data_IF_572758609570
#
_entry.id   IF_572758609570
#
_cell.length_a   1.000
_cell.length_b   1.000
_cell.length_c   1.000
_cell.angle_alpha   90.00
_cell.angle_beta   90.00
_cell.angle_gamma   90.00
#
_symmetry.space_group_name_H-M   'P 1'
#
loop_
_entity.id
_entity.type
_entity.pdbx_description
1 polymer ?
#
# COMPACT_ATOMS: atom_id res chain seq x y z
N UNK A 1 18.75 -35.90 12.92
CA UNK A 1 20.10 -35.58 13.91
C UNK A 1 19.66 -34.02 14.37
N UNK A 2 19.44 -33.09 13.46
CA UNK A 2 19.91 -31.69 13.41
C UNK A 2 18.13 -30.91 13.85
N UNK A 3 17.13 -31.58 13.18
CA UNK A 3 15.85 -31.75 13.64
C UNK A 3 15.08 -31.79 14.63
N UNK A 4 15.89 -33.08 15.28
CA UNK A 4 15.49 -33.73 16.67
C UNK A 4 16.28 -32.51 17.96
N UNK A 5 17.25 -32.04 17.61
CA UNK A 5 18.17 -31.37 18.89
C UNK A 5 16.99 -30.26 19.29
N UNK A 6 16.88 -29.38 17.97
CA UNK A 6 15.93 -28.02 17.62
C UNK A 6 15.23 -28.27 18.33
N UNK A 7 14.18 -29.41 18.22
CA UNK A 7 12.60 -29.44 18.65
C UNK A 7 12.96 -29.78 20.45
N UNK A 8 13.80 -30.65 20.83
CA UNK A 8 14.30 -31.32 21.85
C UNK A 8 14.34 -29.40 22.94
N UNK A 9 15.29 -28.50 22.58
CA UNK A 9 15.52 -27.39 23.11
C UNK A 9 14.39 -26.00 23.31
N UNK A 10 13.41 -26.17 22.07
CA UNK A 10 12.30 -25.80 22.64
C UNK A 10 11.17 -26.43 23.58
N UNK A 11 11.21 -27.78 23.35
CA UNK A 11 10.12 -28.47 24.58
C UNK A 11 10.69 -28.70 25.48
N UNK A 12 12.29 -28.40 26.35
CA UNK A 12 12.88 -27.68 27.25
C UNK A 12 13.32 -26.42 27.71
N UNK A 13 12.58 -25.32 26.96
CA UNK A 13 12.96 -23.97 27.21
C UNK A 13 14.09 -23.62 27.20
N UNK A 14 15.24 -24.09 26.67
CA UNK A 14 16.15 -23.74 27.10
C UNK A 14 17.11 -22.91 25.80
N UNK A 15 16.45 -21.61 25.72
CA UNK A 15 16.90 -20.41 24.37
C UNK A 15 18.57 -20.49 24.61
N UNK A 16 19.09 -20.62 25.65
CA UNK A 16 20.50 -20.62 25.06
C UNK A 16 21.31 -21.43 24.31
N UNK A 17 20.74 -22.99 24.07
CA UNK A 17 21.12 -23.61 23.35
C UNK A 17 20.77 -22.83 21.53
N UNK A 18 19.69 -22.81 21.54
CA UNK A 18 19.44 -21.90 20.07
C UNK A 18 20.58 -21.02 19.26
N UNK A 19 20.87 -20.56 19.75
CA UNK A 19 22.32 -19.54 19.80
C UNK A 19 23.55 -19.71 19.97
N UNK A 20 23.31 -21.21 19.54
CA UNK A 20 24.57 -21.93 19.64
C UNK A 20 25.09 -22.20 17.83
N UNK A 21 24.43 -22.22 17.61
CA UNK A 21 24.07 -22.60 16.07
C UNK A 21 23.68 -21.84 15.09
N UNK A 22 23.75 -20.13 15.03
CA UNK A 22 23.67 -19.59 14.29
C UNK A 22 24.50 -18.29 14.76
N UNK A 23 25.65 -18.13 13.91
CA UNK A 23 26.63 -16.98 14.16
C UNK A 23 25.90 -15.95 14.42
N UNK A 24 25.70 -15.08 15.50
CA UNK A 24 25.21 -14.04 15.79
C UNK A 24 25.64 -13.30 17.03
N UNK A 25 26.48 -13.27 17.77
CA UNK A 25 26.50 -12.73 19.65
C UNK A 25 25.78 -11.27 19.65
N UNK A 26 25.66 -10.49 17.86
CA UNK A 26 24.88 -9.15 18.12
C UNK A 26 23.43 -9.08 18.34
N UNK A 27 22.93 -10.12 18.00
CA UNK A 27 21.55 -10.22 17.85
C UNK A 27 20.78 -10.59 19.23
N UNK A 28 21.42 -10.90 20.44
CA UNK A 28 21.22 -11.87 21.42
C UNK A 28 20.99 -10.74 22.70
N UNK A 29 21.91 -9.54 22.82
CA UNK A 29 21.76 -8.44 23.45
C UNK A 29 20.26 -7.17 23.40
N UNK A 30 19.95 -7.04 21.92
CA UNK A 30 19.22 -6.41 21.78
C UNK A 30 17.40 -7.51 21.85
N UNK A 31 17.62 -8.67 21.40
CA UNK A 31 16.03 -9.42 21.99
C UNK A 31 16.65 -9.66 23.57
N UNK A 32 17.15 -9.67 24.22
CA UNK A 32 17.02 -9.69 25.65
C UNK A 32 16.76 -8.45 26.69
N UNK A 33 16.78 -7.45 25.47
CA UNK A 33 16.42 -6.05 25.97
C UNK A 33 14.60 -5.65 25.58
N UNK A 34 14.30 -6.27 23.95
CA UNK A 34 13.49 -6.35 23.57
C UNK A 34 12.06 -7.44 24.66
N UNK A 35 12.84 -8.46 25.10
CA UNK A 35 11.86 -9.20 25.89
C UNK A 35 11.95 -9.11 27.46
N UNK A 36 12.72 -8.06 28.10
CA UNK A 36 12.79 -7.55 29.51
C UNK A 36 11.39 -6.23 29.86
N UNK A 37 11.09 -5.78 28.59
CA UNK A 37 10.45 -4.73 28.63
C UNK A 37 9.04 -5.02 27.94
N UNK A 38 9.13 -5.79 27.18
CA UNK A 38 7.33 -6.75 26.77
C UNK A 38 6.87 -7.43 27.79
N UNK A 39 8.02 -8.75 28.67
CA UNK A 39 7.38 -9.03 30.17
C UNK A 39 6.83 -7.80 30.62
N UNK A 40 7.04 -6.51 31.14
CA UNK A 40 6.88 -6.00 32.21
C UNK A 40 5.12 -5.11 31.73
N UNK A 41 4.62 -5.30 30.79
CA UNK A 41 3.46 -5.29 29.75
C UNK A 41 2.30 -5.86 29.96
N UNK A 42 2.79 -7.58 30.26
CA UNK A 42 1.58 -8.85 30.06
C UNK A 42 1.35 -8.74 31.57
N UNK A 43 1.63 -8.02 32.34
CA UNK A 43 0.82 -8.27 33.46
C UNK A 43 -0.48 -7.21 33.35
N UNK A 44 -0.40 -5.99 33.02
CA UNK A 44 -1.41 -5.37 32.83
C UNK A 44 -2.69 -5.67 32.08
N UNK A 45 -2.29 -6.68 30.97
CA UNK A 45 -3.33 -6.94 30.05
C UNK A 45 -4.53 -8.26 31.01
N UNK A 46 -3.69 -9.17 31.24
CA UNK A 46 -4.24 -10.65 31.29
C UNK A 46 -5.20 -9.90 32.86
N UNK A 47 -5.43 -9.23 33.53
CA UNK A 47 -6.35 -8.22 34.13
C UNK A 47 -7.59 -7.76 33.25
N UNK A 48 -7.45 -7.43 31.87
CA UNK A 48 -8.47 -6.72 31.63
C UNK A 48 -9.07 -8.54 30.93
N UNK A 49 -8.44 -8.90 30.20
CA UNK A 49 -8.89 -9.98 29.13
C UNK A 49 -9.73 -11.12 30.48
N UNK A 50 -9.53 -11.13 31.96
CA UNK A 50 -10.68 -12.37 32.61
C UNK A 50 -11.98 -11.55 32.87
N UNK A 51 -12.29 -10.36 32.17
CA UNK A 51 -13.17 -9.60 32.51
C UNK A 51 -14.46 -10.24 31.28
N UNK A 52 -13.92 -10.06 30.13
CA UNK A 52 -14.83 -10.29 29.34
C UNK A 52 -15.09 -11.25 28.41
N UNK A 53 -14.79 -12.88 28.87
CA UNK A 53 -14.97 -14.09 28.52
C UNK A 53 -16.25 -14.39 29.12
N UNK A 54 -17.12 -13.66 29.53
CA UNK A 54 -18.27 -14.50 30.18
C UNK A 54 -19.66 -14.32 29.19
N UNK A 55 -19.65 -13.68 28.40
CA UNK A 55 -20.40 -13.08 27.14
C UNK A 55 -20.53 -14.13 25.89
N UNK A 56 -21.15 -14.90 25.43
CA UNK A 56 -21.34 -15.26 24.02
C UNK A 56 -20.60 -16.59 23.41
N UNK A 57 -21.51 -17.73 23.37
CA UNK A 57 -21.61 -18.61 22.68
C UNK A 57 -22.52 -18.96 21.70
N UNK A 58 -22.41 -19.42 20.46
CA UNK A 58 -23.42 -20.35 20.18
C UNK A 58 -23.12 -19.07 18.50
N UNK A 59 -23.52 -19.54 17.19
CA UNK A 59 -24.37 -21.15 16.47
C UNK A 59 -23.66 -20.52 14.76
N UNK A 60 -23.23 -21.63 14.10
CA UNK A 60 -23.08 -22.06 13.09
C UNK A 60 -24.23 -22.29 11.80
N UNK A 61 -24.03 -21.91 10.40
CA UNK A 61 -24.41 -22.58 9.41
C UNK A 61 -24.02 -23.14 8.04
N UNK A 62 -24.29 -23.73 7.10
CA UNK A 62 -23.17 -24.14 6.10
C UNK A 62 -24.82 -24.21 4.97
N UNK A 63 -23.99 -23.60 4.01
CA UNK A 63 -24.77 -24.00 2.79
C UNK A 63 -23.92 -24.76 1.20
N UNK A 64 -24.37 -25.04 0.54
CA UNK A 64 -24.58 -25.75 -0.51
C UNK A 64 -23.56 -25.54 -1.78
N UNK A 65 -22.86 -25.82 -3.44
CA UNK A 65 -22.47 -25.07 -3.93
C UNK A 65 -23.39 -25.25 -5.72
N UNK A 66 -23.63 -24.59 -6.60
CA UNK A 66 -24.17 -25.19 -8.06
C UNK A 66 -23.76 -25.68 -8.98
N UNK A 67 -24.15 -26.19 -9.79
CA UNK A 67 -23.39 -26.83 -10.91
C UNK A 67 -23.01 -25.70 -12.40
N UNK A 68 -22.18 -26.95 -13.00
CA UNK A 68 -21.32 -26.63 -14.07
C UNK A 68 -22.28 -26.37 -15.61
N UNK A 69 -22.15 -25.79 -16.23
CA UNK A 69 -22.55 -26.22 -17.56
C UNK A 69 -21.75 -25.86 -18.95
N UNK A 70 -21.66 -26.84 -19.81
CA UNK A 70 -20.78 -27.32 -21.16
C UNK A 70 -21.31 -26.30 -22.09
N UNK A 71 -19.81 -26.21 -22.93
CA UNK A 71 -20.18 -24.83 -24.34
C UNK A 71 -19.90 -26.24 -25.81
N UNK A 72 -20.87 -26.24 -26.46
CA UNK A 72 -20.61 -26.43 -27.53
C UNK A 72 -21.34 -25.45 -28.88
N UNK A 73 -20.06 -25.59 -29.69
CA UNK A 73 -20.09 -24.73 -30.97
C UNK A 73 -20.42 -23.47 -31.44
N UNK A 74 -19.46 -22.93 -32.26
CA UNK A 74 -19.90 -22.12 -33.39
C UNK A 74 -18.42 -21.82 -33.72
N UNK A 75 -18.06 -22.41 -35.01
CA UNK A 75 -17.24 -21.94 -36.07
C UNK A 75 -18.12 -21.30 -36.95
N UNK A 76 -17.01 -20.17 -37.39
CA UNK A 76 -17.22 -19.32 -38.56
C UNK A 76 -16.16 -19.05 -39.92
N UNK A 77 -16.25 -19.18 -40.91
CA UNK A 77 -15.28 -19.56 -41.55
C UNK A 77 -14.38 -18.32 -42.43
N UNK A 78 -12.98 -18.50 -42.57
CA UNK A 78 -12.12 -18.15 -43.20
C UNK A 78 -12.35 -17.28 -44.84
N UNK A 79 -11.66 -16.83 -45.08
CA UNK A 79 -11.03 -16.25 -46.44
C UNK A 79 -10.69 -14.42 -46.31
N UNK A 80 -9.94 -14.31 -46.88
CA UNK A 80 -8.77 -14.25 -47.63
C UNK A 80 -7.99 -13.01 -47.75
N UNK A 81 -6.44 -12.96 -48.15
CA UNK A 81 -5.68 -11.94 -48.55
C UNK A 81 -6.16 -11.19 -49.54
N UNK A 82 -5.91 -9.74 -49.30
CA UNK A 82 -5.20 -9.06 -50.56
C UNK A 82 -4.65 -7.57 -50.04
N UNK A 83 -3.65 -7.44 -50.65
CA UNK A 83 -2.65 -6.36 -50.60
C UNK A 83 -2.65 -5.73 -51.83
N UNK A 84 -2.92 -3.85 -50.62
CA UNK A 84 -1.93 -3.19 -52.15
C UNK A 84 -2.21 -1.50 -50.66
N UNK A 85 -0.78 -1.45 -50.79
CA UNK A 85 -0.36 -0.34 -50.32
C UNK A 85 0.11 0.82 -51.41
N UNK A 86 -1.25 2.13 -50.69
CA UNK A 86 -0.47 3.20 -51.56
C UNK A 86 -0.28 4.28 -50.46
N UNK A 87 0.89 4.86 -50.21
CA UNK A 87 1.37 5.91 -49.45
C UNK A 87 1.65 7.09 -50.13
N UNK A 88 0.78 7.84 -49.69
CA UNK A 88 0.88 9.14 -50.27
C UNK A 88 0.72 10.35 -49.52
N UNK A 89 2.26 10.96 -48.74
CA UNK A 89 2.15 11.72 -47.51
C UNK A 89 2.05 13.23 -47.56
N UNK A 90 0.83 13.28 -46.52
CA UNK A 90 -0.20 14.92 -46.20
C UNK A 90 -0.26 14.71 -45.00
N UNK A 91 -0.02 13.77 -43.78
CA UNK A 91 -1.08 13.00 -42.83
C UNK A 91 0.05 13.76 -41.42
N UNK A 92 1.08 13.89 -41.34
CA UNK A 92 1.76 13.85 -40.18
C UNK A 92 1.36 15.27 -39.75
N UNK A 93 0.77 16.29 -40.25
CA UNK A 93 0.91 17.90 -39.13
C UNK A 93 -0.60 17.76 -38.81
N UNK A 94 -1.57 17.17 -39.71
CA UNK A 94 -2.94 17.35 -39.48
C UNK A 94 -3.65 16.49 -38.25
N UNK A 95 -2.76 15.40 -38.35
CA UNK A 95 -3.46 14.18 -37.97
C UNK A 95 -2.81 14.72 -36.20
N UNK A 96 -1.51 15.47 -36.11
CA UNK A 96 -1.37 15.65 -34.75
C UNK A 96 -2.33 16.83 -34.14
N UNK A 97 -2.26 17.83 -35.03
CA UNK A 97 -2.97 18.95 -34.25
C UNK A 97 -4.33 18.56 -34.10
N UNK A 98 -5.26 17.35 -34.77
CA UNK A 98 -6.95 17.11 -34.45
C UNK A 98 -6.62 16.15 -33.35
N UNK A 99 -6.03 15.28 -33.14
CA UNK A 99 -5.45 14.65 -32.02
C UNK A 99 -5.21 15.42 -31.07
N UNK A 100 -4.43 16.67 -31.13
CA UNK A 100 -4.29 17.37 -29.59
C UNK A 100 -6.23 17.71 -29.49
N UNK A 101 -6.49 18.24 -30.50
CA UNK A 101 -7.82 19.24 -30.32
C UNK A 101 -9.10 18.35 -29.76
N UNK A 102 -9.14 17.18 -30.65
CA UNK A 102 -9.43 15.94 -29.89
C UNK A 102 -9.64 15.03 -28.66
N UNK A 103 -8.30 15.10 -28.48
CA UNK A 103 -7.75 15.02 -26.67
C UNK A 103 -8.28 15.86 -25.79
N UNK A 104 -8.45 17.27 -26.45
CA UNK A 104 -8.52 18.66 -25.58
C UNK A 104 -10.40 18.58 -25.51
N UNK A 105 -11.05 18.48 -26.27
CA UNK A 105 -12.56 18.31 -26.50
C UNK A 105 -13.33 16.98 -26.26
N UNK A 106 -12.89 15.92 -26.30
CA UNK A 106 -13.21 14.50 -26.15
C UNK A 106 -12.64 14.65 -24.78
N UNK A 107 -12.87 15.08 -23.64
CA UNK A 107 -12.91 14.60 -22.36
C UNK A 107 -13.64 12.94 -22.20
N UNK A 108 -13.93 12.15 -22.60
CA UNK A 108 -13.47 10.87 -22.39
C UNK A 108 -13.68 11.03 -20.75
N UNK A 109 -14.10 11.01 -19.52
CA UNK A 109 -13.78 11.05 -18.16
C UNK A 109 -13.38 9.32 -18.69
N UNK A 110 -11.94 9.49 -18.33
CA UNK A 110 -11.76 7.68 -18.21
C UNK A 110 -11.89 7.96 -16.09
N UNK A 111 -12.81 6.84 -16.57
CA UNK A 111 -13.58 6.61 -15.06
C UNK A 111 -12.15 5.78 -14.41
N UNK A 112 -10.94 6.95 -13.91
CA UNK A 112 -9.71 6.47 -13.46
C UNK A 112 -10.32 5.71 -11.83
N UNK A 113 -9.94 4.45 -11.51
CA UNK A 113 -9.92 3.96 -10.34
C UNK A 113 -9.17 3.96 -9.31
N UNK A 114 -9.39 4.68 -8.51
CA UNK A 114 -8.60 5.08 -7.43
C UNK A 114 -8.61 3.71 -6.51
N UNK A 115 -7.20 2.93 -6.12
CA UNK A 115 -7.29 2.04 -5.33
C UNK A 115 -6.01 2.19 -3.90
N UNK A 116 -6.97 2.87 -2.65
CA UNK A 116 -5.82 2.96 -1.68
C UNK A 116 -5.55 2.67 -1.16
N UNK A 117 -4.22 2.59 -0.12
CA UNK A 117 -3.86 1.16 0.17
C UNK A 117 -3.43 1.29 1.50
N UNK A 118 -3.73 1.30 2.67
CA UNK A 118 -3.39 1.84 4.06
C UNK A 118 -3.18 1.04 5.04
N UNK A 119 -2.29 0.88 5.83
CA UNK A 119 -1.74 0.34 7.01
C UNK A 119 -0.57 0.92 8.15
N UNK A 120 -0.29 0.54 9.53
CA UNK A 120 0.41 0.71 10.20
C UNK A 120 2.08 1.21 9.36
N UNK A 121 2.87 1.30 9.52
CA UNK A 121 4.45 1.72 8.84
C UNK A 121 4.95 -0.11 9.48
N UNK A 122 5.67 -0.24 8.76
CA UNK A 122 6.01 -1.64 8.50
C UNK A 122 4.92 -2.56 8.21
N UNK A 123 3.80 -2.57 7.86
CA UNK A 123 2.79 -3.33 7.88
C UNK A 123 2.72 -4.58 6.44
N UNK A 124 3.60 -3.74 5.28
CA UNK A 124 3.76 -4.34 4.17
C UNK A 124 2.90 -3.52 3.13
N UNK A 125 2.31 -2.51 3.64
CA UNK A 125 1.50 -1.68 2.63
C UNK A 125 1.59 -1.68 1.28
N UNK A 126 3.27 -0.75 1.24
CA UNK A 126 4.16 -0.80 0.05
C UNK A 126 4.51 -1.66 -0.28
N UNK A 127 4.81 -2.91 -0.24
CA UNK A 127 5.12 -4.25 -0.40
C UNK A 127 3.97 -4.34 -1.32
N UNK A 128 2.81 -4.66 -1.15
CA UNK A 128 1.56 -5.22 -1.49
C UNK A 128 1.10 -4.13 -3.14
N UNK A 129 1.30 -2.79 -2.59
CA UNK A 129 0.98 -1.85 -3.48
C UNK A 129 2.17 -1.87 -4.67
N UNK A 130 3.29 -2.36 -4.67
CA UNK A 130 4.48 -3.03 -5.72
C UNK A 130 4.17 -3.64 -6.33
N UNK A 131 4.06 -4.38 -5.65
CA UNK A 131 3.38 -5.91 -6.26
C UNK A 131 1.98 -5.74 -7.00
N UNK A 132 1.12 -4.89 -7.02
CA UNK A 132 -0.31 -4.66 -7.34
C UNK A 132 0.40 -3.52 -8.61
N UNK A 133 1.40 -2.86 -8.63
CA UNK A 133 1.91 -1.97 -9.87
C UNK A 133 2.83 -2.67 -11.07
N UNK A 134 3.33 -3.58 -10.90
CA UNK A 134 4.03 -4.67 -11.15
C UNK A 134 3.19 -5.67 -11.64
N UNK A 135 2.06 -5.90 -11.76
CA UNK A 135 0.99 -6.93 -11.97
C UNK A 135 0.29 -6.13 -12.84
N UNK A 136 -0.04 -5.11 -12.93
CA UNK A 136 -1.08 -4.21 -13.68
C UNK A 136 -0.33 -3.50 -15.71
N UNK A 137 1.13 -3.72 -15.42
CA UNK A 137 1.73 -2.85 -16.03
C UNK A 137 1.88 -1.64 -16.29
N UNK A 138 2.82 -0.97 -16.23
CA UNK A 138 3.44 0.26 -15.79
C UNK A 138 2.69 1.15 -16.52
N UNK A 139 1.87 1.32 -18.43
CA UNK A 139 1.41 2.33 -18.65
C UNK A 139 -0.14 2.24 -18.35
N UNK A 140 -0.57 1.29 -17.19
CA UNK A 140 -1.61 1.49 -16.98
C UNK A 140 -2.25 2.06 -15.79
N UNK A 141 -0.75 2.44 -14.81
CA UNK A 141 -1.20 2.51 -13.68
C UNK A 141 -0.32 4.04 -13.56
N UNK A 142 -0.66 4.98 -12.24
CA UNK A 142 -0.02 5.86 -12.12
C UNK A 142 -0.07 5.69 -10.17
N UNK A 143 0.97 5.05 -10.04
CA UNK A 143 1.86 5.64 -8.68
C UNK A 143 1.75 6.63 -7.41
N UNK A 144 0.82 6.92 -6.46
CA UNK A 144 1.38 8.25 -5.54
C UNK A 144 1.43 7.63 -3.90
N UNK A 145 2.81 8.10 -3.29
CA UNK A 145 2.91 8.07 -2.10
C UNK A 145 2.46 8.89 -1.68
N UNK A 146 1.80 8.62 -0.55
CA UNK A 146 0.87 9.80 0.81
C UNK A 146 2.45 10.56 1.54
N UNK A 147 3.92 9.52 1.10
CA UNK A 147 4.67 10.34 2.26
C UNK A 147 5.47 11.46 1.94
N UNK A 148 5.33 11.67 -0.13
CA UNK A 148 5.96 12.79 -0.47
C UNK A 148 5.08 14.21 -0.27
N UNK A 149 4.00 13.56 0.50
CA UNK A 149 2.79 14.90 0.66
C UNK A 149 3.43 15.42 2.13
N UNK A 150 4.41 15.03 3.10
CA UNK A 150 4.86 15.99 4.45
C UNK A 150 5.01 17.31 4.16
N UNK A 151 4.58 18.24 4.63
CA UNK A 151 4.53 19.60 4.77
C UNK A 151 6.13 19.85 4.38
N UNK A 152 6.32 20.92 3.94
CA UNK A 152 7.58 21.58 4.25
C UNK A 152 7.86 22.89 5.03
N UNK A 153 8.75 21.76 6.40
CA UNK A 153 9.04 22.43 7.21
C UNK A 153 10.71 22.71 7.13
N UNK A 154 11.50 22.96 5.79
CA UNK A 154 12.44 23.49 6.13
C UNK A 154 13.06 25.10 6.54
N UNK A 155 11.80 25.70 6.92
CA UNK A 155 12.24 27.43 7.76
C UNK A 155 12.25 26.46 9.43
N UNK A 156 11.87 25.89 9.98
CA UNK A 156 12.58 25.18 11.21
C UNK A 156 14.04 25.12 11.38
N UNK A 157 14.64 25.34 12.56
CA UNK A 157 16.11 24.58 13.28
C UNK A 157 15.80 23.14 12.92
N UNK A 158 17.32 22.73 13.01
CA UNK A 158 17.33 21.12 12.81
C UNK A 158 16.67 20.72 14.12
N UNK A 159 16.54 21.34 15.22
CA UNK A 159 16.34 20.87 16.74
C UNK A 159 15.13 20.70 16.53
N UNK A 160 14.41 21.82 16.19
CA UNK A 160 12.76 22.02 16.06
C UNK A 160 12.48 20.84 14.78
N UNK A 161 12.57 20.62 13.70
CA UNK A 161 12.55 19.61 12.86
C UNK A 161 12.74 18.22 13.56
N UNK A 162 13.85 18.15 14.29
CA UNK A 162 13.62 16.60 15.27
C UNK A 162 12.59 16.08 16.07
N UNK A 163 12.26 17.14 16.66
CA UNK A 163 10.81 16.85 17.77
C UNK A 163 9.84 17.09 16.94
N UNK A 164 9.53 17.22 15.75
CA UNK A 164 8.04 17.12 14.64
C UNK A 164 7.62 15.69 14.83
N UNK A 165 6.38 15.31 14.98
CA UNK A 165 5.59 14.70 15.26
C UNK A 165 5.29 13.90 13.25
N UNK A 166 6.10 12.98 12.45
CA UNK A 166 5.28 12.52 11.04
C UNK A 166 4.11 11.75 11.18
N UNK A 167 3.86 11.40 12.32
CA UNK A 167 2.94 10.26 12.24
C UNK A 167 1.73 10.43 12.73
N UNK A 168 1.90 12.30 13.09
CA UNK A 168 0.51 13.01 13.21
C UNK A 168 -0.19 13.11 11.56
N UNK A 169 -1.69 13.35 11.63
CA UNK A 169 -2.37 13.81 9.99
C UNK A 169 -2.10 15.49 9.68
N UNK A 170 -1.62 16.18 10.89
CA UNK A 170 -1.38 17.65 10.45
C UNK A 170 0.41 18.02 9.68
N UNK A 171 1.10 16.62 9.89
CA UNK A 171 2.15 16.79 9.14
C UNK A 171 2.22 16.50 7.41
N UNK A 172 1.12 15.66 7.05
CA UNK A 172 0.69 16.08 5.67
C UNK A 172 0.01 16.84 5.16
N UNK A 173 0.25 17.17 3.92
CA UNK A 173 -0.57 18.34 2.94
C UNK A 173 -1.25 17.72 2.00
N UNK A 174 -2.93 16.96 3.08
CA UNK A 174 -3.74 15.98 2.29
C UNK A 174 -4.49 16.75 1.51
N UNK A 175 -4.36 17.83 1.84
CA UNK A 175 -5.57 18.80 0.87
C UNK A 175 -4.80 18.95 -0.59
N UNK A 176 -3.24 19.17 -0.97
CA UNK A 176 -2.64 18.79 -2.03
C UNK A 176 -2.65 17.50 -2.56
N UNK A 177 -2.68 16.85 -1.48
CA UNK A 177 -3.08 15.12 -2.25
C UNK A 177 -4.39 14.84 -3.24
N UNK A 178 -5.40 15.37 -2.36
CA UNK A 178 -6.82 15.49 -2.71
C UNK A 178 -7.07 16.36 -3.95
N UNK A 179 -6.13 17.37 -4.16
CA UNK A 179 -6.46 18.22 -5.33
C UNK A 179 -5.80 17.40 -6.45
N UNK A 180 -4.61 16.86 -6.15
CA UNK A 180 -3.88 16.37 -7.52
C UNK A 180 -4.99 15.10 -7.50
N UNK A 181 -5.61 14.09 -6.89
CA UNK A 181 -6.42 13.29 -7.19
C UNK A 181 -7.10 13.32 -8.22
N UNK A 182 -8.19 14.87 -7.65
CA UNK A 182 -9.15 15.78 -8.35
C UNK A 182 -8.66 15.73 -9.76
N UNK A 183 -7.96 16.44 -10.17
CA UNK A 183 -6.70 16.45 -11.05
C UNK A 183 -6.52 15.62 -12.21
N UNK A 184 -6.18 14.26 -11.64
CA UNK A 184 -5.85 12.74 -12.68
C UNK A 184 -7.17 12.51 -13.14
N UNK A 185 -8.15 11.91 -12.20
CA UNK A 185 -9.86 11.78 -12.06
C UNK A 185 -10.09 12.87 -13.53
N UNK A 186 -9.68 13.93 -13.37
CA UNK A 186 -10.35 14.70 -14.97
C UNK A 186 -9.19 14.77 -15.44
N UNK A 187 -8.23 14.07 -16.08
CA UNK A 187 -7.30 13.94 -16.91
C UNK A 187 -6.38 14.91 -17.51
N UNK A 188 -5.98 15.52 -16.32
CA UNK A 188 -4.88 16.35 -15.94
C UNK A 188 -4.27 15.92 -15.41
N UNK A 189 -2.49 16.26 -15.42
CA UNK A 189 -1.28 15.84 -15.30
C UNK A 189 -1.12 16.45 -13.75
N UNK A 190 -0.82 15.73 -12.72
CA UNK A 190 -0.44 16.08 -11.26
C UNK A 190 1.12 16.54 -10.98
N UNK A 191 1.61 17.61 -10.23
CA UNK A 191 3.07 17.94 -10.56
C UNK A 191 3.19 17.10 -8.43
N UNK A 192 3.87 15.92 -8.28
CA UNK A 192 3.53 15.31 -7.28
C UNK A 192 4.96 15.99 -6.61
N UNK A 193 4.78 16.37 -5.56
CA UNK A 193 5.92 16.69 -4.87
C UNK A 193 6.96 15.24 -4.47
N UNK A 194 8.68 15.72 -4.12
CA UNK A 194 9.36 15.11 -3.92
C UNK A 194 9.83 15.27 -2.40
N UNK A 195 9.70 14.18 -1.31
CA UNK A 195 10.37 14.51 -0.13
C UNK A 195 11.33 13.63 0.27
N UNK A 196 12.16 14.30 0.82
CA UNK A 196 13.71 13.77 1.19
C UNK A 196 13.57 13.36 2.82
N UNK A 197 13.45 12.07 3.34
CA UNK A 197 13.32 11.89 4.44
C UNK A 197 14.94 11.57 5.92
N UNK A 198 15.93 12.43 4.90
CA UNK A 198 17.05 12.53 5.59
C UNK A 198 17.15 13.83 6.21
N UNK A 199 16.38 14.38 5.02
CA UNK A 199 16.60 16.41 5.81
C UNK A 199 15.49 16.37 6.16
N UNK A 200 14.66 15.78 6.02
CA UNK A 200 12.87 16.02 6.57
C UNK A 200 12.33 17.17 5.96
N UNK A 201 12.56 17.73 4.73
CA UNK A 201 12.09 18.65 4.18
C UNK A 201 11.47 18.43 2.33
N UNK A 202 10.86 18.83 1.59
CA UNK A 202 10.54 18.68 0.38
C UNK A 202 11.71 19.07 -0.59
N UNK A 203 11.81 18.85 -1.68
CA UNK A 203 13.19 18.91 -2.16
C UNK A 203 12.94 20.03 -2.95
N UNK A 204 11.96 20.87 -3.24
CA UNK A 204 11.31 21.79 -4.52
C UNK A 204 11.69 20.84 -5.85
N UNK A 205 11.29 19.75 -5.97
CA UNK A 205 11.39 19.26 -7.39
C UNK A 205 9.50 18.15 -7.09
N UNK A 206 9.59 18.35 -8.59
CA UNK A 206 7.84 17.35 -8.15
C UNK A 206 8.10 16.60 -9.93
N UNK A 207 7.49 15.47 -9.42
CA UNK A 207 7.38 14.31 -10.72
C UNK A 207 5.93 14.35 -11.19
N UNK A 208 5.83 14.14 -12.54
CA UNK A 208 4.66 14.16 -13.02
C UNK A 208 3.82 12.91 -12.99
N UNK A 209 2.79 13.19 -12.06
CA UNK A 209 1.73 11.75 -12.46
C UNK A 209 1.17 12.32 -13.53
N UNK A 210 0.72 11.14 -14.62
CA UNK A 210 -0.23 11.40 -15.23
C UNK A 210 -1.63 10.65 -15.07
N UNK A 211 -2.86 10.92 -16.19
CA UNK A 211 -4.15 10.81 -15.28
C UNK A 211 -3.95 9.06 -16.29
N UNK A 212 -4.45 8.37 -15.58
CA UNK A 212 -3.89 6.89 -16.11
C UNK A 212 -5.48 5.84 -15.15
N UNK A 213 -5.57 4.60 -16.02
CA UNK A 213 -7.18 3.91 -15.74
C UNK A 213 -7.22 3.62 -14.19
N UNK A 214 -5.83 3.11 -13.55
CA UNK A 214 -5.89 3.18 -12.29
C UNK A 214 -4.88 4.27 -11.56
N UNK A 215 -5.41 4.62 -10.40
CA UNK A 215 -4.69 5.85 -9.53
C UNK A 215 -4.56 5.11 -8.64
N UNK A 216 -3.23 4.19 -8.17
CA UNK A 216 -2.93 3.75 -6.41
C UNK A 216 -2.00 4.70 -5.87
N UNK A 217 -3.13 4.92 -4.62
CA UNK A 217 -1.91 5.79 -3.39
C UNK A 217 -2.25 4.46 -2.55
N UNK A 218 -0.97 5.19 -1.55
CA UNK A 218 -0.61 4.41 -0.15
C UNK A 218 -0.16 5.52 0.57
N UNK A 219 -0.48 5.52 2.12
CA UNK A 219 -0.07 5.70 2.84
C UNK A 219 -0.37 5.32 4.38
N UNK A 220 0.08 5.77 5.67
CA UNK A 220 0.08 5.02 6.99
C UNK A 220 -1.52 6.05 7.55
N UNK A 221 -1.39 7.15 6.70
CA UNK A 221 -3.07 8.25 7.30
C UNK A 221 -4.13 8.69 6.30
N UNK A 222 -3.85 7.53 5.26
CA UNK A 222 -4.51 8.10 4.21
C UNK A 222 -6.54 7.61 4.48
N UNK A 223 -6.73 7.12 4.90
CA UNK A 223 -7.87 6.50 5.84
C UNK A 223 -8.52 7.50 6.97
N UNK A 224 -7.60 8.24 7.59
CA UNK A 224 -8.24 9.27 8.52
C UNK A 224 -8.85 10.44 7.85
N UNK A 225 -8.43 10.71 6.15
CA UNK A 225 -8.83 12.20 5.70
C UNK A 225 -10.19 11.46 5.14
N UNK A 226 -11.29 11.98 5.44
CA UNK A 226 -12.39 12.01 4.86
C UNK A 226 -12.87 12.07 3.40
N UNK A 227 -12.55 12.97 2.45
CA UNK A 227 -12.44 13.47 1.30
C UNK A 227 -11.63 12.23 0.23
N UNK A 228 -10.21 11.86 0.64
CA UNK A 228 -9.72 10.88 0.14
C UNK A 228 -10.26 9.58 0.11
N UNK A 229 -11.26 9.19 1.48
CA UNK A 229 -12.34 8.18 1.48
C UNK A 229 -13.15 8.09 0.33
N UNK A 230 -13.86 9.26 0.02
CA UNK A 230 -14.82 9.68 -0.67
C UNK A 230 -14.26 9.64 -2.26
N UNK A 231 -13.23 9.73 -2.51
CA UNK A 231 -12.70 10.01 -3.59
C UNK A 231 -12.08 8.53 -4.30
N UNK A 232 -11.57 7.72 -2.91
CA UNK A 232 -11.19 6.44 -3.07
C UNK A 232 -12.14 5.08 -3.54
N UNK A 233 -12.25 4.15 -4.65
CA UNK A 233 -12.88 3.17 -5.05
C UNK A 233 -12.92 2.11 -4.34
N UNK A 234 -11.71 1.67 -4.08
CA UNK A 234 -11.35 0.69 -3.57
C UNK A 234 -10.27 0.90 -2.29
N UNK A 235 -10.77 0.86 -1.08
CA UNK A 235 -9.59 0.84 0.36
C UNK A 235 -9.54 -0.55 0.65
N UNK A 236 -7.63 -0.57 0.60
CA UNK A 236 -7.51 -2.07 1.40
C UNK A 236 -6.26 -1.54 2.79
N UNK A 237 -6.81 -2.10 3.43
CA UNK A 237 -5.78 -2.04 4.93
C UNK A 237 -4.69 -3.15 5.22
N UNK A 238 -4.06 -3.17 5.08
CA UNK A 238 -2.58 -4.10 5.50
C UNK A 238 -2.46 -4.10 6.50
N UNK A 239 -3.38 -5.39 7.69
CA UNK A 239 -3.17 -5.89 8.82
C UNK A 239 -1.89 -6.60 9.53
N UNK A 240 -1.09 -6.16 10.14
CA UNK A 240 0.05 -6.82 10.58
C UNK A 240 0.36 -6.66 11.97
N UNK A 241 0.53 -7.49 13.05
CA UNK A 241 0.88 -7.18 14.71
C UNK A 241 1.75 -6.33 14.79
N UNK A 242 1.99 -5.83 15.74
CA UNK A 242 2.36 -4.50 15.95
C UNK A 242 4.47 -4.45 16.43
N UNK A 243 4.44 -5.71 16.51
CA UNK A 243 5.75 -6.83 17.11
C UNK A 243 6.70 -6.88 15.81
N UNK A 244 5.78 -7.63 14.86
CA UNK A 244 6.88 -7.85 13.51
C UNK A 244 6.65 -6.39 12.33
N UNK A 245 5.73 -5.64 12.74
CA UNK A 245 6.08 -4.23 12.39
C UNK A 245 7.54 -3.71 12.75
N UNK A 246 7.77 -3.99 14.24
CA UNK A 246 8.61 -3.01 14.74
C UNK A 246 9.86 -3.31 14.18
N UNK A 247 9.99 -4.90 13.89
CA UNK A 247 11.36 -5.37 14.16
C UNK A 247 11.26 -5.03 12.33
N UNK A 248 10.81 -5.57 11.26
CA UNK A 248 10.45 -4.71 9.97
C UNK A 248 11.09 -3.07 10.00
N UNK A 249 10.52 -2.53 10.35
CA UNK A 249 11.05 -1.08 11.00
C UNK A 249 11.92 -0.90 11.33
N UNK A 250 12.69 -1.70 12.35
CA UNK A 250 14.09 -1.77 12.91
C UNK A 250 15.13 -1.99 11.38
N UNK A 251 14.69 -3.15 10.97
CA UNK A 251 15.60 -3.44 9.83
C UNK A 251 15.94 -2.59 8.94
N UNK A 252 14.69 -1.81 8.39
CA UNK A 252 14.68 -1.21 7.50
C UNK A 252 15.55 0.88 7.81
N UNK A 253 15.00 1.28 9.15
CA UNK A 253 15.73 2.35 9.12
C UNK A 253 17.28 1.72 9.53
N UNK A 254 17.68 1.25 10.09
CA UNK A 254 19.21 0.76 10.37
C UNK A 254 19.81 0.59 9.14
N UNK A 255 18.87 -0.14 8.05
CA UNK A 255 19.86 -0.63 6.67
C UNK A 255 20.18 0.72 6.07
N UNK A 256 18.51 1.47 5.95
CA UNK A 256 18.12 2.10 4.39
C UNK A 256 18.29 3.78 5.00
N UNK A 257 18.35 3.96 6.15
CA UNK A 257 18.21 5.50 6.90
C UNK A 257 19.66 5.90 7.74
N UNK A 258 20.06 4.93 8.01
CA UNK A 258 20.99 5.01 9.09
C UNK A 258 21.14 5.25 9.96
N UNK A 259 20.27 4.75 10.81
CA UNK A 259 19.82 5.34 12.17
C UNK A 259 19.60 3.80 13.13
N UNK A 260 20.31 4.86 14.51
CA UNK A 260 20.68 3.80 15.87
C UNK A 260 19.37 3.20 16.22
N UNK A 261 19.59 1.91 16.92
CA UNK A 261 18.56 1.30 17.88
C UNK A 261 17.90 1.77 18.45
N UNK A 262 18.64 2.87 19.57
CA UNK A 262 17.71 3.76 20.50
C UNK A 262 16.79 4.78 19.77
N UNK A 263 17.22 5.56 19.16
CA UNK A 263 16.53 6.34 18.48
C UNK A 263 15.06 6.05 17.58
N UNK A 264 15.65 4.59 16.66
CA UNK A 264 14.42 3.89 16.34
C UNK A 264 13.21 3.58 17.63
N UNK A 265 13.94 3.30 18.82
CA UNK A 265 12.88 2.71 19.41
C UNK A 265 12.19 3.98 20.19
N UNK A 266 13.07 4.54 20.46
CA UNK A 266 12.24 6.27 21.14
C UNK A 266 11.59 7.00 20.67
N UNK A 267 11.75 7.03 19.27
CA UNK A 267 10.70 7.65 17.89
C UNK A 267 9.59 6.63 17.68
N UNK A 268 9.52 5.28 18.14
CA UNK A 268 8.36 4.63 18.34
C UNK A 268 7.75 4.83 19.74
N UNK A 269 8.03 4.60 20.73
CA UNK A 269 7.67 5.05 21.95
C UNK A 269 6.90 6.40 22.16
N UNK A 270 7.63 7.37 21.50
CA UNK A 270 6.80 8.31 21.99
C UNK A 270 5.82 9.12 20.59
N UNK A 271 6.33 8.79 19.49
CA UNK A 271 5.15 9.07 18.27
C UNK A 271 4.51 8.22 17.77
N UNK A 272 5.24 7.28 17.13
CA UNK A 272 4.89 6.24 15.88
C UNK A 272 3.43 5.59 16.56
N UNK A 273 3.90 4.86 17.42
CA UNK A 273 2.72 3.99 18.50
C UNK A 273 1.49 4.47 18.88
N UNK A 274 1.72 5.70 19.74
CA UNK A 274 0.63 6.56 19.63
C UNK A 274 -0.52 7.32 18.77
N UNK A 275 0.43 7.27 17.57
CA UNK A 275 -0.34 8.18 16.63
C UNK A 275 -1.37 6.61 15.77
N UNK A 276 0.06 5.74 15.50
CA UNK A 276 -0.96 4.95 15.22
C UNK A 276 -1.82 4.46 15.94
N UNK A 277 -2.24 4.01 17.11
CA UNK A 277 -3.29 3.66 18.13
C UNK A 277 -4.38 4.61 17.88
N UNK A 278 -3.97 6.20 17.94
CA UNK A 278 -5.14 7.25 17.99
C UNK A 278 -5.63 7.26 16.40
N UNK A 279 -4.76 6.94 15.36
CA UNK A 279 -5.21 7.36 13.90
C UNK A 279 -5.07 6.31 13.05
N UNK A 280 -4.05 5.73 12.85
CA UNK A 280 -4.16 4.46 11.81
C UNK A 280 -5.16 3.01 11.99
N UNK A 281 -4.75 2.81 13.04
CA UNK A 281 -5.61 1.60 14.18
C UNK A 281 -6.95 1.78 13.56
N UNK A 282 -7.51 2.66 13.85
CA UNK A 282 -9.36 3.20 14.17
C UNK A 282 -9.13 3.42 12.69
N UNK A 283 -8.70 3.54 11.80
CA UNK A 283 -8.96 4.20 10.17
C UNK A 283 -8.93 2.16 9.85
N UNK A 284 -8.70 1.63 10.10
CA UNK A 284 -8.99 0.46 9.15
C UNK A 284 -10.45 0.00 9.27
N UNK A 285 -11.51 0.50 9.85
CA UNK A 285 -13.11 0.46 10.04
C UNK A 285 -13.44 0.80 8.38
N UNK A 286 -12.84 1.90 7.66
CA UNK A 286 -13.28 2.66 6.82
C UNK A 286 -12.67 2.04 5.38
N UNK A 287 -12.33 0.43 5.58
CA UNK A 287 -11.62 -0.95 4.73
C UNK A 287 -12.56 -0.88 4.06
N UNK A 288 -12.35 -1.54 2.65
CA UNK A 288 -13.47 -2.23 2.24
C UNK A 288 -12.92 -3.68 1.98
N UNK A 289 -11.32 -4.01 2.66
CA UNK A 289 -10.78 -5.21 2.44
C UNK A 289 -9.40 -5.28 3.34
N UNK A 290 -9.51 -6.00 4.19
CA UNK A 290 -8.31 -6.39 5.11
C UNK A 290 -7.33 -7.65 4.80
N UNK A 291 -6.31 -7.20 4.36
CA UNK A 291 -5.34 -8.01 3.96
C UNK A 291 -4.04 -8.01 4.89
N UNK A 292 -4.31 -9.22 5.69
CA UNK A 292 -3.39 -9.95 6.37
C UNK A 292 -1.69 -10.48 5.89
N UNK A 293 -0.79 -10.08 7.36
CA UNK A 293 0.37 -10.70 7.10
C UNK A 293 1.40 -9.92 6.00
N UNK A 294 0.65 -8.91 5.90
CA UNK A 294 1.76 -7.88 4.43
C UNK A 294 1.12 -8.49 2.88
N UNK A 295 2.22 -8.66 2.62
CA UNK A 295 2.15 -9.46 0.94
C UNK A 295 1.25 -10.87 1.08
N UNK A 296 0.56 -10.88 0.69
CA UNK A 296 -0.70 -12.28 0.44
C UNK A 296 -1.13 -12.22 -0.78
N UNK A 297 -0.60 -13.39 -1.31
CA UNK A 297 -0.80 -13.90 -2.93
C UNK A 297 -2.07 -14.01 -3.19
N UNK A 298 -3.17 -14.66 -2.73
CA UNK A 298 -4.51 -14.36 -3.28
C UNK A 298 -5.40 -13.59 -3.12
N UNK A 299 -5.11 -12.16 -2.04
CA UNK A 299 -5.50 -11.07 -1.68
C UNK A 299 -4.65 -10.13 -3.03
N UNK A 300 -3.63 -10.44 -3.56
CA UNK A 300 -3.19 -9.63 -4.41
C UNK A 300 -3.70 -10.02 -5.78
N UNK A 301 -4.10 -11.85 -6.17
CA UNK A 301 -4.61 -12.27 -7.53
C UNK A 301 -6.04 -11.49 -7.13
N UNK A 302 -6.76 -11.61 -6.36
CA UNK A 302 -8.02 -11.29 -6.30
C UNK A 302 -8.00 -9.74 -6.60
N UNK A 303 -7.22 -8.51 -6.16
CA UNK A 303 -6.94 -6.88 -6.35
C UNK A 303 -6.34 -7.20 -7.72
N UNK A 304 -5.86 -7.95 -8.94
CA UNK A 304 -5.04 -7.82 -9.67
C UNK A 304 -6.35 -8.22 -10.67
N UNK A 305 -7.09 -9.15 -10.61
CA UNK A 305 -7.76 -10.13 -11.38
C UNK A 305 -8.91 -8.99 -11.21
N UNK A 306 -9.44 -7.88 -10.84
CA UNK A 306 -10.34 -7.08 -10.54
C UNK A 306 -9.90 -5.74 -11.26
N UNK A 307 -8.69 -5.55 -11.24
CA UNK A 307 -8.24 -4.33 -11.86
C UNK A 307 -8.06 -4.50 -13.30
N UNK A 308 -7.71 -5.78 -13.88
CA UNK A 308 -7.47 -6.19 -15.10
C UNK A 308 -9.08 -6.07 -15.92
N UNK A 309 -9.62 -6.63 -15.15
CA UNK A 309 -11.03 -6.54 -15.28
C UNK A 309 -11.73 -5.00 -15.58
N UNK A 310 -11.43 -4.09 -14.80
CA UNK A 310 -11.80 -2.41 -15.32
C UNK A 310 -10.97 -2.22 -16.18
N UNK A 311 -9.41 -2.32 -16.53
CA UNK A 311 -8.69 -2.11 -18.02
C UNK A 311 -8.78 -2.43 -19.28
N UNK A 312 -9.31 -3.71 -19.10
CA UNK A 312 -10.29 -4.74 -20.30
C UNK A 312 -11.50 -4.25 -20.69
N UNK A 313 -12.33 -4.33 -19.50
CA UNK A 313 -13.69 -3.37 -19.91
C UNK A 313 -14.12 -2.73 -20.88
N UNK A 314 -13.15 -1.71 -20.74
CA UNK A 314 -13.68 -0.34 -21.57
C UNK A 314 -12.33 -0.46 -23.05
N UNK A 315 -11.74 -1.49 -23.25
CA UNK A 315 -11.22 -1.82 -24.45
C UNK A 315 -12.03 -2.20 -25.15
N UNK A 316 -13.03 -3.43 -24.36
CA UNK A 316 -14.53 -3.68 -25.75
C UNK A 316 -15.70 -2.92 -25.79
N UNK A 317 -15.58 -1.88 -24.88
CA UNK A 317 -16.50 -1.05 -25.37
C UNK A 317 -16.41 -0.11 -26.41
N UNK A 318 -14.73 0.66 -26.61
CA UNK A 318 -14.35 1.32 -27.60
C UNK A 318 -14.23 0.74 -28.99
N UNK A 319 -14.09 -0.56 -28.81
CA UNK A 319 -13.88 -1.39 -30.38
C UNK A 319 -15.42 -1.70 -30.65
N UNK A 320 -16.33 -2.00 -29.64
CA UNK A 320 -17.76 -1.54 -30.12
C UNK A 320 -17.96 -0.37 -30.85
N UNK A 321 -17.80 0.87 -30.13
CA UNK A 321 -18.18 2.07 -30.65
C UNK A 321 -17.31 2.54 -32.09
N UNK A 322 -16.33 2.35 -32.40
CA UNK A 322 -15.42 2.37 -33.81
C UNK A 322 -15.89 1.25 -34.45
#
# INVERSE_FOLDING_TARGET
>A
GWLLAQSMALQKGNLSLLVAFGGGVALASSLSYILSRISSQTHSYENALSKQKEGVTAATTKRKPPKKLTHEEYELPRRSRDQSRVELDVKEGLVGTLASCISEKLGESADSIVVAVAGGTGSGKTTLTRAIYEGLKEDSVTYISHDNYYKDISHLSIEERAQNNFDHPDALDTDLLVEHLKDLKSGKIAQVPTYDFATHSRTGKTIEALPRKVILIEGILIFTHPELNQIADIKIFVDTEADVRLIRRVERDRVERGRSLESILDQYMTTVKPMHEQFVEPSKRTADIIVPFGLNSVALDMVLSHLHGVIRGEKQQQKRKA
#
